data_IF_214547665678
#
_entry.id   IF_214547665678
#
_cell.length_a   1.000
_cell.length_b   1.000
_cell.length_c   1.000
_cell.angle_alpha   90.00
_cell.angle_beta   90.00
_cell.angle_gamma   90.00
#
_symmetry.space_group_name_H-M   'P 1'
#
loop_
_entity.id
_entity.type
_entity.pdbx_description
1 polymer ?
#
# COMPACT_ATOMS: atom_id res chain seq x y z
N UNK A 1 -10.18 -12.25 -1.04
CA UNK A 1 -8.32 -12.42 -1.49
C UNK A 1 -8.64 -14.00 -1.62
N UNK A 2 -9.07 -14.93 -1.24
CA UNK A 2 -9.50 -16.50 -1.25
C UNK A 2 -9.77 -16.84 -2.85
N UNK A 3 -10.52 -16.41 -3.55
CA UNK A 3 -11.31 -16.44 -4.45
C UNK A 3 -10.15 -15.78 -5.82
N UNK A 4 -9.34 -14.48 -5.45
CA UNK A 4 -8.14 -14.57 -6.47
C UNK A 4 -6.89 -15.71 -6.15
N UNK A 5 -6.63 -15.88 -4.93
CA UNK A 5 -5.36 -17.18 -4.45
C UNK A 5 -5.92 -18.19 -5.15
N UNK A 6 -7.40 -19.21 -5.57
CA UNK A 6 -7.64 -19.96 -6.42
C UNK A 6 -7.59 -19.64 -7.47
N UNK A 7 -8.19 -18.62 -7.93
CA UNK A 7 -8.09 -19.02 -9.53
C UNK A 7 -6.92 -18.91 -10.31
N UNK A 8 -5.73 -17.97 -9.22
CA UNK A 8 -5.19 -18.36 -9.94
C UNK A 8 -3.67 -19.76 -9.32
N UNK A 9 -4.65 -20.19 -8.62
CA UNK A 9 -3.97 -21.86 -8.20
C UNK A 9 -2.69 -21.06 -7.06
N UNK A 10 -2.40 -19.94 -6.33
CA UNK A 10 -1.39 -19.84 -5.97
C UNK A 10 -0.74 -20.20 -4.44
N UNK A 11 -2.16 -21.14 -4.23
CA UNK A 11 -2.09 -21.57 -2.36
C UNK A 11 -0.56 -22.53 -2.05
N UNK A 12 -0.55 -23.40 -3.46
CA UNK A 12 1.00 -24.12 -3.52
C UNK A 12 1.94 -23.22 -3.58
N UNK A 13 2.04 -21.81 -3.55
CA UNK A 13 3.25 -21.09 -3.42
C UNK A 13 3.40 -20.61 -2.26
N UNK A 14 2.86 -20.64 -1.18
CA UNK A 14 2.58 -20.06 -0.05
C UNK A 14 3.04 -21.46 0.86
N UNK A 15 3.93 -20.59 2.00
CA UNK A 15 4.13 -21.40 3.26
C UNK A 15 3.83 -20.61 4.57
N UNK A 16 2.73 -20.86 5.16
CA UNK A 16 1.59 -20.58 6.12
C UNK A 16 2.41 -20.83 7.54
N UNK A 17 2.26 -20.07 8.32
CA UNK A 17 2.84 -20.07 9.76
C UNK A 17 4.33 -20.18 9.84
N UNK A 18 4.59 -19.07 9.16
CA UNK A 18 6.08 -18.91 9.30
C UNK A 18 6.56 -17.49 8.68
N UNK A 19 7.53 -16.92 10.09
CA UNK A 19 7.77 -15.57 10.06
C UNK A 19 9.00 -15.57 9.09
N UNK A 20 9.67 -14.08 8.24
CA UNK A 20 10.63 -13.94 7.95
C UNK A 20 11.49 -13.33 8.98
N UNK A 21 12.55 -14.04 9.23
CA UNK A 21 13.20 -12.94 10.38
C UNK A 21 14.75 -12.19 10.03
N UNK A 22 15.28 -11.98 8.48
CA UNK A 22 15.76 -11.58 8.01
C UNK A 22 16.39 -12.15 7.14
N UNK A 23 17.52 -11.56 6.20
CA UNK A 23 17.79 -12.04 4.95
C UNK A 23 19.71 -11.27 4.89
N UNK A 24 20.33 -12.21 4.20
CA UNK A 24 21.75 -11.57 4.07
C UNK A 24 21.93 -11.93 2.68
N UNK A 25 22.62 -10.92 2.15
CA UNK A 25 23.40 -11.48 0.79
C UNK A 25 24.84 -11.95 0.37
N UNK A 26 24.79 -13.16 0.34
CA UNK A 26 26.08 -14.11 0.49
C UNK A 26 25.99 -14.61 -1.00
N UNK A 27 27.52 -14.69 -1.43
CA UNK A 27 27.89 -14.95 -3.15
C UNK A 27 27.00 -14.83 -4.12
N UNK A 28 26.70 -14.09 -4.46
CA UNK A 28 25.40 -13.52 -5.59
C UNK A 28 24.26 -13.80 -5.26
N UNK A 29 23.33 -14.24 -3.95
CA UNK A 29 22.31 -14.95 -3.95
C UNK A 29 21.90 -14.42 -2.62
N UNK A 30 20.22 -14.01 -2.40
CA UNK A 30 19.65 -13.69 -0.65
C UNK A 30 19.59 -15.20 0.05
N UNK A 31 20.50 -15.34 1.10
CA UNK A 31 19.71 -16.16 2.39
C UNK A 31 19.06 -15.51 3.31
N UNK A 32 18.09 -16.06 3.50
CA UNK A 32 16.38 -16.00 3.98
C UNK A 32 16.48 -16.46 5.09
N UNK A 33 16.23 -16.00 6.17
CA UNK A 33 15.45 -17.15 7.38
C UNK A 33 14.39 -16.64 7.82
N UNK A 34 13.91 -17.76 8.30
CA UNK A 34 12.72 -18.15 8.45
C UNK A 34 12.12 -18.89 10.19
N UNK A 35 11.33 -18.25 10.73
CA UNK A 35 10.83 -19.01 12.25
C UNK A 35 9.81 -19.22 11.77
N UNK A 36 9.06 -20.68 11.77
CA UNK A 36 8.11 -20.96 12.49
C UNK A 36 7.58 -20.45 13.51
N UNK A 37 6.77 -19.68 14.16
CA UNK A 37 6.04 -19.44 15.51
C UNK A 37 5.38 -20.25 16.38
N UNK A 38 5.02 -21.37 16.05
CA UNK A 38 4.34 -22.34 16.40
C UNK A 38 4.91 -23.28 16.90
N UNK A 39 6.10 -23.85 16.35
CA UNK A 39 6.97 -24.84 16.32
C UNK A 39 8.22 -24.41 16.93
N UNK A 40 8.67 -23.28 16.37
CA UNK A 40 10.15 -22.28 17.07
C UNK A 40 11.23 -23.19 15.75
N UNK A 41 10.65 -23.93 14.75
CA UNK A 41 11.40 -24.14 13.94
C UNK A 41 12.59 -23.12 12.97
N UNK A 42 13.33 -23.34 13.03
CA UNK A 42 14.17 -22.07 12.19
C UNK A 42 14.82 -22.93 10.90
N UNK A 43 14.79 -22.21 9.59
CA UNK A 43 15.38 -22.84 8.68
C UNK A 43 15.85 -21.36 7.54
N UNK A 44 16.21 -21.92 6.26
CA UNK A 44 17.08 -20.86 5.71
C UNK A 44 16.76 -21.08 4.26
N UNK A 45 16.54 -20.33 3.48
CA UNK A 45 16.18 -20.17 2.13
C UNK A 45 17.14 -19.47 1.26
N UNK A 46 17.74 -20.36 0.18
CA UNK A 46 18.49 -19.18 -1.00
C UNK A 46 17.78 -19.01 -2.27
N UNK A 47 17.45 -17.72 -2.55
CA UNK A 47 17.27 -17.13 -3.83
C UNK A 47 17.30 -16.20 -4.58
N UNK A 48 17.23 -15.91 -5.91
CA UNK A 48 18.08 -14.57 -6.49
C UNK A 48 17.57 -13.60 -6.19
N UNK A 49 15.92 -13.32 -6.04
CA UNK A 49 15.33 -12.30 -5.88
C UNK A 49 14.45 -12.22 -4.30
N UNK A 50 14.92 -11.13 -4.09
CA UNK A 50 14.13 -11.13 -2.78
C UNK A 50 13.31 -9.67 -2.82
N UNK A 51 11.99 -10.43 -2.82
CA UNK A 51 10.43 -8.95 -2.96
C UNK A 51 10.11 -9.36 -1.99
N UNK A 52 10.16 -8.42 -1.42
CA UNK A 52 9.60 -7.67 0.13
C UNK A 52 8.11 -7.31 0.01
N UNK A 53 7.42 -8.17 0.63
CA UNK A 53 5.46 -6.91 0.28
C UNK A 53 4.92 -7.43 1.86
N UNK A 54 6.06 -6.88 2.69
CA UNK A 54 5.50 -7.31 4.18
C UNK A 54 4.08 -5.96 4.62
N UNK A 55 4.05 -5.04 3.57
CA UNK A 55 3.17 -3.55 3.78
C UNK A 55 3.69 -2.40 4.60
N UNK A 56 3.13 -1.44 4.95
CA UNK A 56 3.43 -0.34 5.45
C UNK A 56 2.84 -0.06 7.38
N UNK A 57 1.37 -1.37 7.06
CA UNK A 57 0.40 -1.20 8.10
C UNK A 57 0.13 -2.63 8.52
N UNK A 58 1.27 -3.01 8.91
CA UNK A 58 1.22 -4.37 9.63
C UNK A 58 1.43 -4.80 11.19
N UNK A 59 2.35 -3.60 11.60
CA UNK A 59 2.90 -3.99 12.84
C UNK A 59 2.21 -2.54 13.87
N UNK A 60 1.05 -3.47 14.42
CA UNK A 60 0.43 -2.08 15.77
C UNK A 60 1.70 -1.44 16.33
N UNK A 61 1.17 0.11 16.05
CA UNK A 61 2.53 1.21 17.10
C UNK A 61 2.45 0.84 18.57
N UNK A 62 3.45 0.00 19.19
CA UNK A 62 3.67 -0.12 20.60
C UNK A 62 2.52 0.98 21.20
N UNK A 63 1.81 0.60 21.66
CA UNK A 63 1.14 1.77 23.10
C UNK A 63 1.31 1.52 24.44
N UNK A 64 1.90 2.16 25.22
CA UNK A 64 2.42 1.47 26.39
C UNK A 64 1.86 2.71 26.99
N UNK A 65 1.26 2.52 28.54
CA UNK A 65 0.96 3.30 29.13
C UNK A 65 1.14 2.85 30.78
N UNK A 66 1.73 4.37 31.86
CA UNK A 66 1.71 3.90 33.02
C UNK A 66 0.38 2.66 34.05
N UNK A 67 1.09 2.09 34.52
CA UNK A 67 -0.01 1.02 35.00
C UNK A 67 -0.74 0.10 34.18
N UNK A 68 -0.33 -0.09 33.14
CA UNK A 68 -1.30 -1.25 32.07
C UNK A 68 -0.68 -1.95 32.07
N UNK A 69 0.12 -2.65 32.38
CA UNK A 69 0.29 -3.91 32.80
C UNK A 69 -0.25 -4.65 34.61
N UNK A 70 -1.00 -3.82 35.18
CA UNK A 70 -1.83 -3.94 36.38
C UNK A 70 -3.21 -4.17 35.92
N UNK A 71 -3.35 -3.71 35.06
CA UNK A 71 -4.94 -3.17 34.00
C UNK A 71 -5.59 -4.87 34.56
N UNK A 72 -6.83 -5.16 35.30
CA UNK A 72 -7.63 -6.75 34.99
C UNK A 72 -8.51 -6.57 34.09
N UNK A 73 -9.17 -5.86 33.15
CA UNK A 73 -9.93 -6.06 31.67
C UNK A 73 -9.49 -5.85 30.73
N UNK A 74 -9.75 -6.40 29.64
CA UNK A 74 -9.00 -6.63 28.43
C UNK A 74 -8.40 -5.65 27.97
N UNK A 75 -7.19 -5.28 26.90
CA UNK A 75 -6.74 -4.60 25.97
C UNK A 75 -6.34 -5.17 24.90
N UNK A 76 -6.70 -4.65 23.86
CA UNK A 76 -6.12 -5.19 22.62
C UNK A 76 -5.94 -3.76 21.61
N UNK A 77 -5.81 -4.19 20.65
CA UNK A 77 -5.42 -2.85 19.41
C UNK A 77 -6.14 -3.41 18.39
N UNK A 78 -6.88 -2.20 17.64
CA UNK A 78 -7.49 -2.77 16.68
C UNK A 78 -7.46 -3.55 15.33
N UNK A 79 -6.32 -3.69 15.48
CA UNK A 79 -5.29 -5.07 14.37
C UNK A 79 -5.63 -6.00 14.80
N UNK A 80 -5.16 -6.20 15.93
CA UNK A 80 -5.25 -7.78 16.82
C UNK A 80 -6.78 -8.18 17.78
N UNK A 81 -7.61 -7.81 16.94
CA UNK A 81 -9.11 -8.13 17.45
C UNK A 81 -9.64 -9.26 17.93
N UNK A 82 -9.87 -8.90 19.20
CA UNK A 82 -10.63 -10.61 20.18
C UNK A 82 -11.85 -10.50 19.85
N UNK A 83 -11.55 -11.57 19.22
CA UNK A 83 -13.31 -11.92 17.95
C UNK A 83 -13.96 -12.74 19.18
N UNK A 84 -13.57 -13.40 20.34
CA UNK A 84 -14.14 -14.27 21.15
C UNK A 84 -14.86 -13.23 22.36
N UNK A 85 -14.14 -11.86 22.57
CA UNK A 85 -14.70 -11.25 24.06
C UNK A 85 -15.93 -10.79 23.67
N UNK A 86 -17.11 -10.82 24.62
CA UNK A 86 -18.57 -10.76 24.52
C UNK A 86 -18.71 -8.81 24.95
N UNK A 87 -18.95 -8.17 24.07
CA UNK A 87 -19.34 -6.50 23.96
C UNK A 87 -20.36 -6.14 24.72
N UNK A 88 -21.00 -7.17 24.93
CA UNK A 88 -22.61 -6.60 25.34
C UNK A 88 -22.84 -6.23 26.71
N UNK A 89 -23.38 -5.05 26.73
CA UNK A 89 -23.42 -4.43 28.45
C UNK A 89 -21.98 -4.15 28.92
N UNK A 90 -21.08 -4.05 27.96
CA UNK A 90 -19.49 -3.51 28.73
C UNK A 90 -19.29 -2.13 28.70
N UNK A 91 -18.41 -1.99 29.84
CA UNK A 91 -17.98 -0.36 29.59
C UNK A 91 -16.30 -0.95 28.86
N UNK A 92 -16.48 0.86 28.01
CA UNK A 92 -15.40 0.82 27.22
C UNK A 92 -14.83 1.77 27.09
N UNK A 93 -13.31 1.56 26.91
CA UNK A 93 -12.79 2.87 26.33
C UNK A 93 -12.37 2.71 25.06
N UNK A 94 -12.03 3.66 24.39
CA UNK A 94 -11.24 3.52 23.30
C UNK A 94 -10.37 5.09 23.41
N UNK A 95 -9.29 4.39 22.82
CA UNK A 95 -7.65 5.24 22.66
C UNK A 95 -7.39 6.06 21.40
N UNK A 96 -8.06 6.60 20.94
CA UNK A 96 -7.56 7.54 20.00
C UNK A 96 -8.77 7.98 18.70
N UNK A 97 -8.63 8.90 17.78
CA UNK A 97 -9.65 8.52 16.83
C UNK A 97 -9.31 8.79 15.08
N UNK A 98 -8.48 8.07 14.64
CA UNK A 98 -7.62 8.30 13.25
C UNK A 98 -8.96 7.00 12.72
N UNK A 99 -8.68 6.93 11.44
CA UNK A 99 -9.86 5.94 11.07
C UNK A 99 -10.29 4.38 11.44
N UNK A 100 -9.52 3.74 12.18
CA UNK A 100 -9.93 2.56 12.93
C UNK A 100 -10.50 2.84 14.07
N UNK A 101 -10.53 4.20 14.84
CA UNK A 101 -11.83 4.63 15.82
C UNK A 101 -12.46 4.75 15.28
N UNK A 102 -12.82 5.71 14.28
CA UNK A 102 -14.07 5.97 13.43
C UNK A 102 -14.74 5.46 12.97
N UNK A 103 -14.22 3.59 12.23
CA UNK A 103 -14.94 2.59 11.63
C UNK A 103 -15.66 1.66 13.70
N UNK A 104 -15.03 1.27 14.32
CA UNK A 104 -15.17 0.50 15.68
C UNK A 104 -16.04 1.29 16.14
N UNK A 105 -15.76 2.62 16.45
CA UNK A 105 -17.10 3.12 17.44
C UNK A 105 -18.55 2.93 17.35
N UNK A 106 -18.89 3.70 15.94
CA UNK A 106 -20.41 3.03 15.46
C UNK A 106 -20.40 2.02 15.34
N UNK A 107 -19.79 0.67 15.18
CA UNK A 107 -19.92 -0.70 15.48
C UNK A 107 -20.46 -1.21 16.37
N UNK A 108 -19.86 -1.13 17.70
CA UNK A 108 -19.69 -1.26 18.78
C UNK A 108 -20.59 -0.31 19.44
N UNK A 109 -21.07 0.76 19.42
CA UNK A 109 -21.42 1.28 20.06
C UNK A 109 -23.23 1.15 20.84
N UNK A 110 -24.11 0.72 19.58
CA UNK A 110 -25.26 -0.22 20.08
C UNK A 110 -25.45 -1.11 20.78
N UNK A 111 -24.27 -1.30 20.97
CA UNK A 111 -24.71 -3.20 22.10
C UNK A 111 -23.50 -3.10 23.55
N UNK A 112 -22.73 -2.25 23.66
CA UNK A 112 -22.20 -1.70 25.07
C UNK A 112 -22.72 -0.30 25.77
N UNK A 113 -22.80 -1.07 27.34
CA UNK A 113 -23.60 -0.41 28.50
C UNK A 113 -22.99 1.40 28.37
N UNK A 114 -21.32 1.34 27.91
CA UNK A 114 -20.77 2.96 27.97
C UNK A 114 -19.72 2.35 27.03
N UNK A 115 -19.51 3.60 25.98
CA UNK A 115 -18.19 4.17 25.66
C UNK A 115 -17.67 5.39 25.82
N UNK A 116 -16.46 5.88 25.98
CA UNK A 116 -15.63 7.00 26.37
C UNK A 116 -14.75 6.52 25.40
N UNK A 117 -14.41 7.74 24.60
CA UNK A 117 -13.58 7.62 23.64
C UNK A 117 -12.32 9.03 23.89
N UNK A 118 -11.13 8.71 24.08
CA UNK A 118 -9.94 9.72 24.57
C UNK A 118 -9.53 9.81 23.29
N UNK A 119 -9.60 11.06 22.70
CA UNK A 119 -8.86 11.88 21.48
C UNK A 119 -8.08 13.12 21.77
N UNK A 120 -6.72 13.16 21.23
CA UNK A 120 -6.11 14.34 21.87
C UNK A 120 -6.10 15.66 20.68
N UNK A 121 -6.74 15.11 19.84
CA UNK A 121 -6.87 16.27 18.17
C UNK A 121 -8.30 15.87 17.24
N UNK A 122 -8.67 16.64 16.30
CA UNK A 122 -9.55 16.60 15.74
C UNK A 122 -9.03 16.10 14.56
N UNK A 123 -10.30 15.40 13.36
CA UNK A 123 -10.51 15.19 12.17
C UNK A 123 -10.97 15.78 11.20
N UNK A 124 -10.55 15.67 10.16
CA UNK A 124 -11.41 15.98 8.71
C UNK A 124 -12.11 14.70 8.37
N UNK A 125 -13.69 15.05 8.47
CA UNK A 125 -14.92 14.25 7.91
C UNK A 125 -15.30 14.78 7.17
N UNK A 126 -15.15 13.96 6.08
CA UNK A 126 -16.19 13.59 4.75
C UNK A 126 -17.48 12.95 4.90
N UNK A 127 -18.59 13.30 3.89
CA UNK A 127 -19.60 12.21 3.45
C UNK A 127 -19.39 11.10 3.08
N UNK A 128 -19.34 10.04 2.89
CA UNK A 128 -18.86 9.07 2.61
C UNK A 128 -19.56 8.45 1.23
N UNK A 129 -18.95 8.53 0.18
CA UNK A 129 -19.50 8.58 -1.50
C UNK A 129 -19.78 6.89 -1.47
N UNK A 130 -19.97 5.95 -0.84
CA UNK A 130 -20.31 4.60 -0.91
C UNK A 130 -22.04 4.20 -1.45
N UNK A 131 -21.87 4.54 -2.45
CA UNK A 131 -24.02 3.68 -2.41
C UNK A 131 -23.79 1.89 -2.65
N UNK A 132 -24.70 1.75 -2.34
CA UNK A 132 -25.47 0.25 -2.96
C UNK A 132 -25.27 0.31 -4.68
N UNK A 133 -24.58 -0.60 -5.15
CA UNK A 133 -25.01 -1.08 -6.06
C UNK A 133 -26.56 -1.77 -6.79
N UNK A 134 -26.80 -1.03 -7.62
CA UNK A 134 -28.29 -1.38 -8.29
C UNK A 134 -28.54 -2.41 -8.53
N UNK A 135 -29.05 -3.37 -9.08
CA UNK A 135 -29.79 -4.16 -9.93
C UNK A 135 -29.33 -3.93 -11.70
N UNK A 136 -29.49 -2.85 -11.67
CA UNK A 136 -29.00 -2.17 -13.14
C UNK A 136 -27.56 -2.21 -13.18
N UNK A 137 -26.78 -1.32 -11.86
CA UNK A 137 -25.16 -1.32 -11.71
C UNK A 137 -24.45 -2.60 -12.70
N UNK A 138 -25.07 -3.69 -11.33
CA UNK A 138 -25.12 -5.12 -11.78
C UNK A 138 -24.80 -5.50 -13.11
N UNK A 139 -26.22 -5.61 -13.92
CA UNK A 139 -26.54 -5.91 -15.08
C UNK A 139 -25.40 -5.05 -15.94
N UNK A 140 -25.16 -3.88 -15.66
CA UNK A 140 -23.83 -3.09 -16.62
C UNK A 140 -22.55 -3.50 -16.31
N UNK A 141 -22.15 -4.28 -14.87
CA UNK A 141 -21.01 -4.89 -14.83
C UNK A 141 -21.08 -6.24 -15.33
N UNK A 142 -21.57 -6.72 -15.72
CA UNK A 142 -22.14 -8.05 -16.38
C UNK A 142 -21.66 -8.08 -17.96
N UNK A 143 -22.74 -7.13 -17.99
CA UNK A 143 -22.68 -7.67 -20.10
C UNK A 143 -22.92 -6.56 -20.56
N UNK A 144 -22.14 -5.18 -20.14
CA UNK A 144 -21.97 -3.95 -20.83
C UNK A 144 -20.45 -4.24 -21.24
N UNK A 145 -19.80 -4.40 -22.11
CA UNK A 145 -18.74 -4.53 -22.07
C UNK A 145 -17.49 -2.80 -22.40
N UNK A 146 -17.01 -2.89 -21.80
CA UNK A 146 -15.94 -1.83 -21.52
C UNK A 146 -16.69 -0.66 -19.90
N UNK A 147 -17.84 -0.90 -19.80
CA UNK A 147 -18.24 -0.78 -18.68
C UNK A 147 -17.58 -0.71 -17.07
N UNK A 148 -17.49 -1.57 -16.87
CA UNK A 148 -16.26 -2.26 -15.58
C UNK A 148 -14.95 -1.01 -15.65
N UNK A 149 -14.68 -1.04 -16.94
CA UNK A 149 -13.00 -0.47 -17.19
C UNK A 149 -13.32 1.22 -17.17
N UNK A 150 -14.52 1.80 -17.85
CA UNK A 150 -15.06 3.30 -17.91
C UNK A 150 -15.14 3.41 -16.88
N UNK A 151 -15.93 2.53 -15.46
CA UNK A 151 -15.87 2.86 -14.36
C UNK A 151 -14.72 3.08 -13.59
N UNK A 152 -13.70 2.32 -13.39
CA UNK A 152 -12.76 2.14 -12.45
C UNK A 152 -11.50 3.99 -13.20
N UNK A 153 -11.44 3.76 -14.61
CA UNK A 153 -11.26 5.07 -14.87
C UNK A 153 -11.60 6.19 -14.73
N UNK A 154 -13.18 6.20 -14.46
CA UNK A 154 -14.10 7.89 -13.68
C UNK A 154 -13.24 7.60 -12.16
N UNK A 155 -13.16 6.41 -11.60
CA UNK A 155 -12.71 6.65 -10.08
C UNK A 155 -11.85 6.79 -10.25
N UNK A 156 -10.93 6.40 -10.76
CA UNK A 156 -8.96 6.88 -11.11
C UNK A 156 -9.11 8.32 -10.91
N UNK A 157 -9.58 9.28 -11.62
CA UNK A 157 -9.46 10.49 -12.27
C UNK A 157 -10.22 11.18 -11.12
N UNK A 158 -10.88 10.86 -10.90
CA UNK A 158 -11.87 11.51 -9.54
C UNK A 158 -10.83 11.76 -8.32
N UNK A 159 -10.11 10.32 -8.01
CA UNK A 159 -9.29 10.39 -7.08
C UNK A 159 -8.00 11.02 -6.95
N UNK A 160 -7.80 10.69 -8.44
CA UNK A 160 -6.25 11.58 -8.61
C UNK A 160 -6.40 13.09 -8.54
N UNK A 161 -7.26 13.48 -9.05
CA UNK A 161 -7.46 14.93 -8.86
C UNK A 161 -7.78 15.38 -7.58
N UNK A 162 -8.13 14.59 -6.66
CA UNK A 162 -8.11 14.73 -4.95
C UNK A 162 -6.41 15.79 -4.76
N UNK A 163 -5.02 15.05 -5.29
CA UNK A 163 -4.04 15.60 -5.24
C UNK A 163 -3.99 17.06 -5.38
N UNK A 164 -4.74 18.16 -6.12
CA UNK A 164 -4.63 19.28 -6.29
C UNK A 164 -5.62 20.68 -4.75
N UNK A 165 -5.14 19.53 -3.68
CA UNK A 165 -5.56 20.58 -2.49
C UNK A 165 -4.41 20.32 -1.33
N UNK A 166 -3.22 19.33 -2.25
CA UNK A 166 -2.57 18.76 -0.81
C UNK A 166 -1.00 19.53 -1.57
N UNK A 167 -1.03 20.71 -2.43
CA UNK A 167 0.15 21.57 -2.45
C UNK A 167 0.42 23.33 -1.72
N UNK A 168 1.47 23.54 -2.12
CA UNK A 168 1.21 25.41 -1.83
C UNK A 168 0.62 26.16 -2.62
N UNK A 169 0.74 26.15 -3.81
CA UNK A 169 0.15 26.84 -4.95
C UNK A 169 -1.22 27.30 -4.41
N UNK A 170 -1.32 28.56 -4.59
CA UNK A 170 -2.68 30.08 -4.65
C UNK A 170 -3.94 28.97 -4.68
N UNK A 171 -3.97 28.42 -5.93
CA UNK A 171 -4.67 27.58 -6.95
C UNK A 171 -5.55 26.36 -6.09
N UNK A 172 -4.41 25.85 -5.61
CA UNK A 172 -3.75 24.55 -4.75
C UNK A 172 -4.61 24.86 -3.18
N UNK A 173 -4.48 25.80 -2.60
CA UNK A 173 -4.76 26.23 -1.18
C UNK A 173 -6.58 27.23 -1.58
N UNK A 174 -6.52 27.82 -2.54
CA UNK A 174 -8.36 28.30 -2.58
C UNK A 174 -8.83 27.23 -2.43
N UNK A 175 -8.03 25.99 -3.41
CA UNK A 175 -9.43 24.82 -3.47
C UNK A 175 -9.16 24.17 -2.54
N UNK A 176 -7.88 23.65 -1.69
CA UNK A 176 -8.53 23.45 -0.42
C UNK A 176 -9.40 24.03 0.75
N UNK A 177 -8.76 25.38 0.43
CA UNK A 177 -10.24 25.94 1.22
C UNK A 177 -11.75 25.92 1.36
N UNK A 178 -11.97 25.57 0.02
CA UNK A 178 -13.40 25.34 -0.47
C UNK A 178 -13.44 23.96 0.20
N UNK A 179 -12.99 22.82 0.07
CA UNK A 179 -13.37 21.42 0.64
C UNK A 179 -12.96 21.54 1.74
N UNK A 180 -12.59 21.90 2.80
CA UNK A 180 -12.80 22.52 3.82
C UNK A 180 -13.56 22.97 4.46
N UNK A 181 -13.86 24.49 4.01
CA UNK A 181 -15.78 24.74 3.87
C UNK A 181 -16.30 23.69 3.99
N UNK A 182 -16.60 23.31 2.69
CA UNK A 182 -17.65 22.16 2.64
C UNK A 182 -17.90 20.69 4.14
N UNK A 183 -16.08 20.55 4.29
CA UNK A 183 -16.21 19.10 5.53
C UNK A 183 -16.43 19.75 6.95
N UNK A 184 -16.07 21.25 7.14
CA UNK A 184 -16.71 22.22 8.47
C UNK A 184 -18.46 22.35 8.21
N UNK A 185 -18.84 22.26 6.98
CA UNK A 185 -20.41 22.33 7.04
C UNK A 185 -20.65 20.94 7.34
N UNK A 186 -20.24 19.85 6.64
CA UNK A 186 -21.00 18.62 7.28
C UNK A 186 -20.67 18.28 8.78
N UNK A 187 -19.57 18.44 9.16
CA UNK A 187 -18.95 18.16 10.80
C UNK A 187 -20.10 18.89 11.27
N UNK A 188 -20.47 20.50 11.51
CA UNK A 188 -21.28 21.07 11.89
C UNK A 188 -22.79 20.44 12.06
N UNK A 189 -23.28 19.90 10.90
CA UNK A 189 -24.33 19.64 10.76
C UNK A 189 -24.74 18.08 11.11
N UNK A 190 -23.69 17.19 11.14
CA UNK A 190 -24.29 15.53 11.39
C UNK A 190 -23.20 15.21 13.13
N UNK A 191 -22.79 16.11 13.76
CA UNK A 191 -21.93 16.12 14.76
C UNK A 191 -22.69 16.91 16.00
N UNK A 192 -22.52 16.06 17.45
CA UNK A 192 -23.71 17.21 18.43
C UNK A 192 -22.96 18.03 18.85
N UNK A 193 -24.26 19.55 18.96
CA UNK A 193 -23.12 20.54 19.54
C UNK A 193 -22.30 20.39 20.68
N UNK A 194 -22.34 19.72 21.87
CA UNK A 194 -21.58 19.57 22.80
C UNK A 194 -20.28 19.56 22.60
N UNK A 195 -19.90 18.82 21.49
CA UNK A 195 -19.10 18.36 21.03
C UNK A 195 -17.72 19.64 19.77
N UNK A 196 -18.49 20.93 19.57
CA UNK A 196 -18.48 21.54 19.02
C UNK A 196 -16.97 22.42 18.82
N UNK A 197 -16.55 23.15 20.21
CA UNK A 197 -15.37 23.13 20.10
C UNK A 197 -14.13 22.56 20.64
N UNK A 198 -14.22 21.39 19.72
CA UNK A 198 -12.99 19.99 19.95
C UNK A 198 -13.46 19.66 18.73
N UNK A 199 -14.21 19.31 18.04
CA UNK A 199 -14.11 18.41 16.76
C UNK A 199 -13.79 18.82 15.47
N UNK A 200 -13.44 20.63 15.14
CA UNK A 200 -12.96 20.74 14.41
C UNK A 200 -11.79 21.04 14.05
N UNK A 201 -11.14 20.70 12.72
CA UNK A 201 -9.45 20.74 12.89
C UNK A 201 -9.11 22.44 12.39
N UNK A 202 -7.84 22.43 13.33
CA UNK A 202 -6.83 23.83 13.19
C UNK A 202 -5.94 23.83 12.13
N UNK A 203 -5.34 22.47 11.94
CA UNK A 203 -4.66 22.13 10.67
C UNK A 203 -5.13 21.51 9.50
N UNK A 204 -4.45 21.98 8.33
CA UNK A 204 -5.03 22.34 6.66
C UNK A 204 -5.45 20.48 6.53
N UNK A 205 -5.99 20.85 5.87
CA UNK A 205 -7.01 19.35 5.08
C UNK A 205 -5.70 18.54 4.21
N UNK A 206 -5.24 17.31 4.32
CA UNK A 206 -4.68 16.18 4.30
C UNK A 206 -3.22 16.50 4.76
N UNK A 207 -2.79 17.17 6.03
CA UNK A 207 -2.02 17.05 6.94
C UNK A 207 -1.77 15.92 7.49
N UNK A 208 -3.18 15.00 7.70
CA UNK A 208 -3.58 13.98 8.11
C UNK A 208 -4.14 13.51 6.92
N UNK A 209 -4.49 11.84 6.64
CA UNK A 209 -5.65 11.06 5.76
C UNK A 209 -7.17 11.59 6.30
N UNK A 210 -7.46 12.16 5.42
CA UNK A 210 -9.04 12.56 5.73
C UNK A 210 -9.96 11.32 5.88
N UNK A 211 -11.07 11.67 6.97
CA UNK A 211 -11.99 10.17 6.92
C UNK A 211 -13.24 9.84 6.39
N UNK A 212 -13.48 9.29 5.80
CA UNK A 212 -15.12 9.24 4.94
C UNK A 212 -15.77 8.54 6.18
N UNK A 213 -16.40 9.45 6.83
CA UNK A 213 -17.61 8.96 7.92
C UNK A 213 -18.50 8.02 7.54
N UNK A 214 -18.12 6.81 8.32
CA UNK A 214 -18.78 5.56 7.81
C UNK A 214 -20.08 5.45 8.96
N UNK A 215 -20.53 6.92 9.52
CA UNK A 215 -21.58 7.17 10.96
C UNK A 215 -20.72 7.23 12.40
N UNK A 216 -19.72 7.91 12.48
CA UNK A 216 -18.83 8.09 13.53
C UNK A 216 -19.48 9.74 14.26
N UNK A 217 -19.81 10.48 13.47
CA UNK A 217 -20.31 11.88 14.17
C UNK A 217 -21.98 11.59 14.27
N UNK A 218 -22.37 11.16 13.60
CA UNK A 218 -24.05 10.24 14.58
C UNK A 218 -23.43 8.99 15.72
N UNK A 219 -23.04 8.33 15.44
CA UNK A 219 -22.70 7.70 16.82
C UNK A 219 -22.35 8.85 17.89
N UNK A 220 -22.08 9.96 18.32
CA UNK A 220 -21.49 10.50 19.18
C UNK A 220 -22.90 11.29 19.41
N UNK A 221 -23.74 11.26 18.91
CA UNK A 221 -25.51 11.62 19.51
C UNK A 221 -26.15 10.43 20.76
N UNK A 222 -25.32 9.28 20.39
CA UNK A 222 -25.92 8.57 22.06
C UNK A 222 -25.74 8.92 22.79
N UNK A 223 -27.12 8.63 23.80
CA UNK A 223 -26.18 9.06 25.50
C UNK A 223 -24.85 7.75 25.82
N UNK A 224 -24.90 6.48 25.77
CA UNK A 224 -23.59 5.56 25.64
C UNK A 224 -22.84 6.24 25.66
N UNK A 225 -21.90 7.22 24.66
CA UNK A 225 -20.83 7.46 23.82
C UNK A 225 -20.77 8.75 24.36
N UNK A 226 -19.18 9.27 24.55
CA UNK A 226 -18.98 10.06 25.38
C UNK A 226 -17.26 10.30 24.85
N UNK A 227 -16.99 11.51 23.51
CA UNK A 227 -16.10 12.09 23.01
C UNK A 227 -15.37 12.50 24.49
N UNK A 228 -14.06 12.18 24.77
CA UNK A 228 -13.41 13.55 25.74
C UNK A 228 -11.84 14.16 24.61
N UNK A 229 -11.61 15.00 24.93
CA UNK A 229 -10.22 15.97 24.17
C UNK A 229 -9.27 16.13 24.96
N UNK A 230 -9.00 14.65 25.79
CA UNK A 230 -7.60 14.48 27.28
C UNK A 230 -7.03 13.20 25.98
N UNK A 231 -5.50 13.28 26.55
CA UNK A 231 -4.88 11.95 26.72
C UNK A 231 -5.28 10.89 28.05
N UNK A 232 -4.12 10.21 28.26
CA UNK A 232 -5.02 9.25 29.56
C UNK A 232 -3.25 9.42 29.86
N UNK A 233 -3.60 9.38 31.82
CA UNK A 233 -2.15 9.86 32.20
C UNK A 233 -1.72 8.14 32.87
N UNK A 234 -2.52 7.19 33.55
CA UNK A 234 -2.29 5.87 33.45
C UNK A 234 -3.49 5.47 33.49
N UNK A 235 -3.25 3.56 33.63
CA UNK A 235 -3.90 2.89 33.81
C UNK A 235 -4.23 2.37 35.04
N UNK A 236 -5.33 2.18 36.14
CA UNK A 236 -5.56 1.69 37.11
C UNK A 236 -5.65 0.23 36.62
N UNK A 237 -6.24 -0.74 37.63
CA UNK A 237 -6.43 -1.76 38.50
C UNK A 237 -7.75 -2.33 37.10
N UNK A 238 -8.64 -1.35 37.24
CA UNK A 238 -10.11 -1.71 36.68
C UNK A 238 -10.34 -1.15 35.73
N UNK A 239 -8.92 0.18 35.57
CA UNK A 239 -9.84 1.47 34.49
C UNK A 239 -8.66 2.31 33.76
N UNK A 240 -9.07 3.47 33.94
CA UNK A 240 -8.22 4.67 33.44
C UNK A 240 -8.36 5.76 33.94
N UNK A 241 -6.90 6.57 34.14
CA UNK A 241 -7.05 8.05 34.51
C UNK A 241 -6.74 8.56 33.26
N UNK A 242 -7.55 9.73 33.22
CA UNK A 242 -7.60 10.68 32.25
C UNK A 242 -6.43 11.95 32.66
N UNK A 243 -5.74 12.94 31.71
CA UNK A 243 -4.83 13.55 31.98
C UNK A 243 -5.73 14.88 32.76
N UNK A 244 -6.38 14.73 33.10
CA UNK A 244 -7.49 15.78 33.51
C UNK A 244 -7.80 15.28 34.95
N UNK A 245 -6.85 14.54 35.55
CA UNK A 245 -7.55 13.27 36.52
C UNK A 245 -8.35 12.65 37.07
N UNK A 246 -9.33 12.59 36.14
CA UNK A 246 -10.77 11.74 35.98
C UNK A 246 -10.46 9.76 36.20
N UNK A 247 -10.74 9.75 36.92
CA UNK A 247 -10.62 8.16 37.19
C UNK A 247 -11.74 7.25 36.76
N UNK A 248 -11.69 6.73 35.75
CA UNK A 248 -13.32 5.52 35.23
C UNK A 248 -12.75 4.18 35.03
N UNK A 249 -13.68 3.51 35.32
CA UNK A 249 -13.64 2.53 35.47
C UNK A 249 -13.83 1.32 34.35
N UNK A 250 -13.67 0.49 33.38
CA UNK A 250 -13.56 -0.29 32.56
C UNK A 250 -14.07 -1.93 32.18
N UNK A 251 -14.23 -2.26 31.43
CA UNK A 251 -14.04 -4.01 31.15
C UNK A 251 -13.18 -4.16 30.09
N UNK A 252 -12.84 -3.25 29.10
CA UNK A 252 -12.35 -3.13 28.19
C UNK A 252 -11.87 -1.91 27.42
N UNK A 253 -10.65 -2.34 27.48
CA UNK A 253 -9.76 -0.80 26.52
C UNK A 253 -9.29 -0.61 25.14
N UNK A 254 -9.85 -0.52 24.08
CA UNK A 254 -9.65 -0.86 22.40
C UNK A 254 -8.69 0.48 22.40
N UNK A 255 -7.31 -0.38 22.08
CA UNK A 255 -6.33 0.67 21.19
C UNK A 255 -6.04 0.68 19.75
N UNK A 256 -6.80 2.32 19.39
CA UNK A 256 -6.99 2.61 17.81
C UNK A 256 -5.71 3.93 17.80
N UNK A 257 -4.31 3.22 18.31
CA UNK A 257 -3.16 3.87 18.35
C UNK A 257 -2.61 4.09 17.21
N UNK A 258 -2.94 3.66 16.38
CA UNK A 258 -2.25 3.28 14.37
C UNK A 258 -0.89 2.32 14.40
N UNK A 259 -0.39 1.98 13.39
CA UNK A 259 0.29 1.64 13.42
C UNK A 259 2.06 1.92 12.96
N UNK A 260 3.43 1.03 13.08
CA UNK A 260 4.43 1.47 12.92
C UNK A 260 5.09 1.62 11.53
N UNK A 261 4.47 2.83 10.84
CA UNK A 261 4.25 2.74 9.15
C UNK A 261 6.27 3.41 8.79
N UNK A 262 6.95 3.81 9.58
CA UNK A 262 8.25 4.07 9.45
C UNK A 262 9.26 3.09 9.56
N UNK A 263 8.95 2.05 10.30
CA UNK A 263 9.81 0.92 10.70
C UNK A 263 9.50 -0.01 9.00
N UNK A 264 10.04 0.56 7.88
CA UNK A 264 9.95 -0.13 6.88
C UNK A 264 10.68 -1.37 6.97
N UNK A 265 10.45 -2.66 6.82
CA UNK A 265 11.10 -4.25 6.64
C UNK A 265 11.30 -4.52 8.09
N UNK A 266 11.39 -3.57 9.32
CA UNK A 266 11.27 -4.08 10.77
C UNK A 266 10.31 -5.09 11.17
N UNK A 267 10.61 -6.05 11.63
CA UNK A 267 11.54 -6.08 12.84
C UNK A 267 13.01 -7.01 11.85
N UNK A 268 12.97 -7.19 10.64
CA UNK A 268 13.56 -7.94 9.91
C UNK A 268 15.14 -7.49 9.86
N UNK A 269 16.11 -8.21 9.82
CA UNK A 269 17.30 -8.33 9.92
C UNK A 269 17.69 -8.07 8.69
N UNK A 270 17.91 -7.37 7.59
CA UNK A 270 18.20 -7.32 5.89
C UNK A 270 19.68 -6.75 5.87
N UNK A 271 20.90 -7.88 5.40
CA UNK A 271 22.32 -7.10 5.06
C UNK A 271 22.70 -7.17 3.57
N UNK A 272 23.12 -6.03 3.43
CA UNK A 272 23.18 -5.84 2.17
C UNK A 272 24.61 -6.30 1.79
N UNK A 273 25.19 -6.09 0.44
CA UNK A 273 26.28 -6.57 -0.17
C UNK A 273 27.97 -6.17 0.59
N UNK A 274 27.81 -4.99 1.34
CA UNK A 274 28.75 -4.66 1.89
C UNK A 274 28.67 -4.82 3.54
N UNK A 275 28.17 -5.86 4.05
CA UNK A 275 27.70 -6.12 4.95
C UNK A 275 27.03 -5.39 5.92
N UNK A 276 26.47 -4.22 5.67
CA UNK A 276 26.07 -3.21 6.82
C UNK A 276 24.33 -3.53 6.22
N UNK A 277 23.88 -3.28 7.66
CA UNK A 277 22.04 -3.35 7.64
C UNK A 277 21.16 -2.90 7.36
N UNK A 278 20.54 -2.83 6.21
CA UNK A 278 19.46 -1.86 5.99
C UNK A 278 19.27 -0.64 7.22
N UNK A 279 18.81 -1.24 7.78
CA UNK A 279 18.17 -0.41 9.28
C UNK A 279 19.18 1.02 9.70
N UNK A 280 20.57 0.25 9.96
CA UNK A 280 21.37 1.09 9.82
C UNK A 280 21.78 1.73 8.80
N UNK A 281 21.82 1.49 7.61
CA UNK A 281 21.84 2.30 6.62
C UNK A 281 21.08 3.47 6.54
N UNK A 282 19.62 3.28 6.62
CA UNK A 282 18.78 4.60 6.55
C UNK A 282 18.56 5.86 8.10
N UNK A 283 19.14 5.23 9.08
CA UNK A 283 19.00 5.47 10.03
C UNK A 283 20.23 6.72 10.09
N UNK A 284 21.31 6.34 9.55
CA UNK A 284 22.57 7.01 9.10
C UNK A 284 21.72 8.25 7.84
N UNK A 285 20.83 8.37 7.23
CA UNK A 285 20.09 8.85 5.99
C UNK A 285 19.07 9.85 6.47
N UNK A 286 18.81 9.72 7.86
CA UNK A 286 17.40 10.32 8.75
C UNK A 286 16.13 9.42 8.07
N UNK A 287 16.18 8.40 7.78
CA UNK A 287 15.40 7.36 7.78
C UNK A 287 14.80 6.53 6.52
N UNK A 288 14.42 5.77 6.48
CA UNK A 288 13.60 5.01 5.26
C UNK A 288 13.86 5.23 3.93
N UNK A 289 14.17 5.20 2.52
CA UNK A 289 14.28 5.54 1.64
C UNK A 289 14.96 4.34 0.46
N UNK A 290 14.24 4.52 -0.35
CA UNK A 290 14.36 3.58 -1.83
C UNK A 290 14.15 4.34 -2.93
N UNK A 291 14.94 4.66 -4.10
CA UNK A 291 14.67 4.70 -5.71
C UNK A 291 13.36 4.18 -5.90
N UNK A 292 12.41 5.37 -6.62
CA UNK A 292 11.10 4.81 -6.55
C UNK A 292 10.10 4.00 -5.73
N UNK A 293 10.83 4.63 -4.45
CA UNK A 293 10.31 3.38 -3.18
C UNK A 293 10.59 1.92 -3.76
N UNK A 294 11.43 1.53 -4.27
CA UNK A 294 11.08 0.11 -4.61
C UNK A 294 12.53 -0.54 -4.87
N UNK A 295 13.85 0.44 -5.10
CA UNK A 295 15.04 -0.20 -4.73
C UNK A 295 16.11 0.61 -4.38
N UNK A 296 16.85 -0.30 -3.56
CA UNK A 296 17.71 0.12 -2.36
C UNK A 296 19.07 -0.08 -2.96
N UNK A 297 19.99 0.95 -2.89
CA UNK A 297 21.51 0.75 -3.01
C UNK A 297 22.33 -0.21 -1.78
N UNK A 298 23.21 -0.42 -2.06
CA UNK A 298 23.79 -2.25 -1.60
C UNK A 298 22.91 -3.58 -1.44
N UNK A 299 21.68 -3.36 -1.73
CA UNK A 299 20.47 -4.48 -1.91
C UNK A 299 20.45 -5.19 -3.00
N UNK A 300 21.34 -5.68 -3.71
CA UNK A 300 21.07 -6.17 -4.89
C UNK A 300 19.85 -7.39 -5.10
N UNK A 301 19.25 -7.06 -6.52
CA UNK A 301 18.19 -8.24 -6.48
C UNK A 301 17.27 -8.31 -5.07
N UNK A 302 17.23 -7.39 -4.65
CA UNK A 302 16.11 -6.34 -3.68
C UNK A 302 14.99 -5.56 -4.13
N UNK A 303 13.83 -6.12 -4.19
CA UNK A 303 12.97 -5.32 -4.29
C UNK A 303 11.99 -5.06 -3.39
N UNK A 304 11.16 -3.72 -3.14
CA UNK A 304 10.20 -3.65 -1.91
C UNK A 304 8.79 -2.85 -2.88
N UNK A 305 7.93 -3.67 -2.14
CA UNK A 305 6.45 -3.00 -3.12
C UNK A 305 5.85 -2.58 -1.38
N UNK A 306 5.58 -1.60 -2.16
CA UNK A 306 4.54 -0.65 -1.32
C UNK A 306 5.84 0.08 -0.10
N UNK A 307 7.30 0.94 -0.67
CA UNK A 307 8.51 0.86 0.09
C UNK A 307 7.84 2.31 0.85
N UNK A 308 9.11 3.13 1.20
CA UNK A 308 8.85 4.31 1.76
C UNK A 308 8.26 5.25 0.03
N UNK A 309 7.95 6.22 0.62
CA UNK A 309 7.80 7.74 -0.60
C UNK A 309 6.63 7.19 -1.54
N UNK A 310 5.62 5.61 -1.20
CA UNK A 310 4.88 5.04 -2.23
C UNK A 310 3.60 5.56 -1.72
N UNK A 311 3.55 5.44 -0.33
CA UNK A 311 1.93 5.83 -0.28
C UNK A 311 0.93 7.06 -0.78
N UNK A 312 -0.22 6.53 -1.46
CA UNK A 312 -0.51 7.42 -2.47
C UNK A 312 -1.85 8.59 -1.08
N UNK A 313 -1.43 9.30 -0.78
CA UNK A 313 -3.00 10.28 0.34
C UNK A 313 -4.08 9.93 0.61
N UNK A 314 -4.03 10.26 -1.48
CA UNK A 314 -5.60 10.58 -1.53
C UNK A 314 -6.08 8.69 -2.48
N UNK A 315 -4.75 8.24 -3.68
CA UNK A 315 -5.35 7.34 -4.23
C UNK A 315 -5.16 5.56 -3.90
N UNK A 316 -5.09 5.17 -4.77
CA UNK A 316 -5.63 3.30 -4.22
C UNK A 316 -4.26 2.37 -4.00
N UNK A 317 -3.61 2.36 -2.79
CA UNK A 317 -2.26 1.37 -2.63
C UNK A 317 -2.48 0.43 -3.37
N UNK A 318 -3.66 -0.33 -3.76
CA UNK A 318 -3.81 -1.37 -5.51
C UNK A 318 -3.13 -0.65 -6.33
N UNK A 319 -3.10 0.48 -6.76
CA UNK A 319 -2.84 1.31 -8.21
C UNK A 319 -1.28 1.28 -8.13
N UNK A 320 -0.76 1.39 -6.99
CA UNK A 320 0.56 2.04 -6.44
C UNK A 320 1.47 0.22 -6.68
N UNK A 321 0.69 -0.62 -5.78
CA UNK A 321 1.55 -1.96 -5.54
C UNK A 321 1.40 -2.61 -7.32
N UNK A 322 0.09 -2.20 -7.91
CA UNK A 322 0.36 -2.76 -9.47
C UNK A 322 1.34 -2.04 -10.62
N UNK A 323 1.35 -0.78 -10.36
CA UNK A 323 2.60 -0.16 -10.81
C UNK A 323 3.91 -0.55 -10.44
N UNK A 324 4.20 -0.62 -9.30
CA UNK A 324 5.82 -1.22 -9.09
C UNK A 324 5.98 -2.43 -9.29
N UNK A 325 4.88 -3.32 -9.07
CA UNK A 325 4.88 -5.20 -9.61
C UNK A 325 5.17 -4.91 -11.00
N UNK A 326 4.87 -3.97 -12.35
CA UNK A 326 5.00 -3.86 -13.34
C UNK A 326 6.60 -3.07 -13.58
N UNK A 327 7.07 -2.16 -12.65
CA UNK A 327 8.43 -1.46 -12.86
C UNK A 327 9.38 -2.65 -11.96
N UNK A 328 9.15 -3.87 -11.33
CA UNK A 328 9.72 -4.70 -11.04
C UNK A 328 9.95 -5.79 -11.54
N UNK A 329 9.06 -5.93 -12.36
CA UNK A 329 8.97 -6.98 -13.27
C UNK A 329 9.92 -6.63 -14.48
N UNK A 330 10.08 -5.17 -14.88
CA UNK A 330 10.28 -4.41 -15.92
C UNK A 330 12.09 -4.64 -15.96
N UNK A 331 12.43 -3.90 -14.86
CA UNK A 331 13.71 -4.16 -14.19
C UNK A 331 14.40 -4.85 -13.84
N UNK A 332 13.84 -5.77 -12.83
CA UNK A 332 14.28 -7.04 -12.55
C UNK A 332 14.18 -8.45 -12.65
N UNK A 333 12.97 -8.75 -12.59
CA UNK A 333 12.45 -10.01 -12.87
C UNK A 333 12.87 -10.54 -14.26
N UNK A 334 12.39 -9.55 -15.24
CA UNK A 334 12.52 -10.47 -16.39
C UNK A 334 13.91 -9.97 -17.16
N UNK A 335 15.14 -9.23 -16.80
CA UNK A 335 16.33 -9.22 -16.99
C UNK A 335 16.95 -10.26 -16.42
N UNK A 336 16.89 -10.89 -14.70
CA UNK A 336 17.34 -12.01 -14.55
C UNK A 336 17.11 -13.43 -15.10
N UNK A 337 15.63 -13.32 -15.77
CA UNK A 337 15.09 -14.48 -15.76
C UNK A 337 16.07 -14.99 -17.37
N UNK A 338 15.57 -13.95 -18.29
CA UNK A 338 16.00 -13.81 -19.10
C UNK A 338 17.63 -14.13 -19.36
N UNK A 339 18.52 -13.76 -18.52
CA UNK A 339 19.54 -13.84 -18.29
C UNK A 339 20.35 -12.71 -18.86
N UNK A 340 20.03 -11.55 -18.90
CA UNK A 340 20.60 -10.39 -19.55
C UNK A 340 21.52 -9.75 -18.30
N UNK A 341 21.27 -10.11 -16.76
CA UNK A 341 22.08 -9.46 -15.93
C UNK A 341 21.69 -11.02 -14.79
N UNK A 342 22.91 -11.06 -13.86
CA UNK A 342 22.60 -12.18 -12.62
C UNK A 342 22.24 -11.04 -11.65
N UNK A 343 22.65 -10.14 -11.42
CA UNK A 343 22.75 -9.14 -10.28
C UNK A 343 22.39 -7.56 -11.15
N UNK A 344 21.32 -7.17 -10.47
CA UNK A 344 21.06 -5.81 -10.46
C UNK A 344 20.39 -4.53 -9.55
N UNK A 345 21.09 -3.50 -9.33
CA UNK A 345 21.23 -3.26 -8.02
C UNK A 345 20.98 -1.76 -8.48
N UNK A 346 20.23 -0.63 -8.39
CA UNK A 346 20.18 0.87 -8.14
C UNK A 346 21.83 1.50 -7.70
N UNK A 347 22.12 2.53 -8.14
CA UNK A 347 23.15 3.21 -7.93
C UNK A 347 22.90 4.59 -6.78
N UNK A 348 24.09 4.72 -5.73
CA UNK A 348 23.63 5.08 -4.49
C UNK A 348 23.21 6.67 -5.05
N UNK A 349 23.94 6.78 -5.92
CA UNK A 349 23.91 8.45 -6.52
C UNK A 349 22.85 8.69 -6.79
N UNK A 350 21.95 7.59 -7.79
CA UNK A 350 20.70 8.06 -8.49
C UNK A 350 19.53 7.82 -7.21
N UNK A 351 19.85 6.90 -5.89
CA UNK A 351 19.31 7.14 -5.14
C UNK A 351 18.70 8.15 -4.32
N UNK A 352 20.07 8.87 -3.69
CA UNK A 352 20.30 9.85 -3.05
C UNK A 352 19.52 11.10 -3.73
N UNK A 353 19.68 10.94 -5.41
CA UNK A 353 19.76 12.45 -5.92
C UNK A 353 18.04 12.44 -6.28
N UNK A 354 17.24 11.15 -5.95
CA UNK A 354 15.68 11.26 -6.37
C UNK A 354 15.50 11.32 -5.03
N UNK A 355 15.72 11.08 -3.47
CA UNK A 355 15.58 11.14 -2.36
C UNK A 355 15.37 12.58 -2.22
N UNK A 356 16.24 13.26 -2.52
CA UNK A 356 16.87 15.15 -2.41
C UNK A 356 15.40 15.42 -3.25
N UNK A 357 15.37 15.34 -4.23
CA UNK A 357 14.11 15.99 -5.14
C UNK A 357 13.19 15.91 -4.67
N UNK A 358 12.71 14.47 -3.79
CA UNK A 358 11.59 14.27 -3.81
C UNK A 358 11.29 15.00 -2.16
N UNK A 359 11.81 15.02 -1.19
CA UNK A 359 12.22 15.11 0.05
C UNK A 359 11.88 17.24 0.07
N UNK A 360 12.34 17.43 -1.19
CA UNK A 360 12.16 19.37 -1.64
C UNK A 360 10.49 19.11 -2.17
N UNK A 361 10.19 18.66 -3.02
CA UNK A 361 9.00 18.27 -3.13
C UNK A 361 7.86 18.31 -2.25
N UNK A 362 8.20 17.15 -1.21
CA UNK A 362 7.01 17.38 -0.08
C UNK A 362 7.06 17.85 0.95
N UNK A 363 8.43 18.76 1.16
CA UNK A 363 8.15 20.15 2.00
C UNK A 363 7.37 21.20 1.30
N UNK A 364 7.04 21.02 -0.12
CA UNK A 364 6.15 22.42 -0.36
C UNK A 364 4.79 21.84 0.03
N UNK A 365 4.43 20.70 0.53
CA UNK A 365 3.08 20.18 0.56
C UNK A 365 2.03 20.33 1.99
N UNK A 366 1.12 20.40 1.79
CA UNK A 366 0.36 20.20 3.06
C UNK A 366 1.16 18.48 4.30
N UNK A 367 1.72 17.87 3.45
CA UNK A 367 2.20 16.24 4.41
C UNK A 367 3.30 16.70 5.60
N UNK A 368 3.84 18.36 5.10
CA UNK A 368 5.04 19.00 6.44
C UNK A 368 4.27 19.89 6.76
N UNK A 369 3.00 20.38 7.34
CA UNK A 369 2.18 21.27 7.49
C UNK A 369 2.32 21.34 8.74
N UNK A 370 2.93 20.85 9.75
CA UNK A 370 3.16 21.20 10.94
C UNK A 370 2.53 20.11 11.86
N UNK A 371 1.45 19.62 11.77
CA UNK A 371 0.36 18.43 12.16
C UNK A 371 0.87 17.71 12.53
N UNK A 372 0.63 16.98 13.71
CA UNK A 372 1.19 15.54 13.81
C UNK A 372 0.62 14.74 13.29
N UNK A 373 0.68 13.47 12.27
CA UNK A 373 0.57 12.46 11.82
C UNK A 373 2.00 11.61 11.31
N UNK A 374 1.75 10.58 10.67
CA UNK A 374 2.86 9.46 10.81
C UNK A 374 3.10 9.26 9.58
N UNK A 375 3.44 10.21 8.37
CA UNK A 375 4.18 10.74 7.83
C UNK A 375 5.42 10.82 7.82
N UNK A 376 5.67 11.97 9.02
CA UNK A 376 6.73 12.30 9.39
C UNK A 376 7.72 11.53 10.25
N UNK A 377 9.20 11.08 10.30
CA UNK A 377 9.65 10.15 10.94
C UNK A 377 10.44 11.05 12.33
N UNK A 378 11.14 10.75 13.15
CA UNK A 378 11.99 11.25 14.59
C UNK A 378 12.91 12.52 14.07
N UNK A 379 13.17 12.08 12.56
CA UNK A 379 14.28 13.16 12.35
C UNK A 379 13.70 14.08 11.02
N UNK A 380 12.41 14.26 10.91
CA UNK A 380 11.60 15.67 11.12
C UNK A 380 11.54 15.19 9.10
N UNK A 381 11.51 14.07 8.76
CA UNK A 381 11.59 13.70 7.30
C UNK A 381 10.27 12.64 6.59
N UNK A 382 9.46 13.19 5.66
CA UNK A 382 8.60 12.53 5.35
C UNK A 382 9.39 11.47 3.93
N UNK A 383 9.31 10.18 5.27
CA UNK A 383 9.40 9.04 4.58
C UNK A 383 7.86 8.15 4.10
N UNK A 384 6.85 8.67 3.91
CA UNK A 384 5.89 7.92 3.71
C UNK A 384 5.43 8.42 2.29
N UNK A 385 5.20 9.27 2.32
CA UNK A 385 3.99 9.96 1.03
C UNK A 385 4.61 10.20 -0.60
N UNK A 386 3.95 9.88 -0.91
CA UNK A 386 4.54 10.54 -2.70
C UNK A 386 3.56 11.85 -2.74
N UNK A 387 4.83 13.01 -3.37
CA UNK A 387 3.91 14.58 -3.35
C UNK A 387 3.26 14.57 -4.53
N UNK A 388 3.34 13.54 -5.41
CA UNK A 388 2.46 13.91 -7.06
C UNK A 388 1.40 13.82 -6.97
N UNK A 389 0.56 13.34 -8.00
CA UNK A 389 -0.71 12.35 -8.53
C UNK A 389 -0.09 11.08 -9.35
N UNK A 390 -1.07 10.24 -8.98
CA UNK A 390 -0.81 8.36 -9.10
C UNK A 390 -0.43 8.55 -10.38
N UNK A 391 -0.80 9.38 -11.60
CA UNK A 391 -0.18 9.57 -12.76
C UNK A 391 1.01 9.93 -12.91
N UNK A 392 1.30 10.29 -12.33
CA UNK A 392 3.07 10.59 -12.21
C UNK A 392 4.38 9.89 -11.55
N UNK A 393 3.42 9.05 -10.76
CA UNK A 393 4.14 7.74 -10.27
C UNK A 393 4.10 6.95 -11.32
N UNK A 394 3.29 6.72 -12.00
CA UNK A 394 3.18 5.74 -13.10
C UNK A 394 4.09 5.95 -14.27
N UNK A 395 4.33 7.36 -14.59
CA UNK A 395 4.93 7.89 -15.80
C UNK A 395 6.38 7.16 -14.98
N UNK A 396 7.01 8.15 -14.09
CA UNK A 396 8.35 8.18 -13.19
C UNK A 396 9.00 6.52 -13.78
N UNK A 397 7.96 5.32 -13.60
CA UNK A 397 8.27 4.06 -12.84
C UNK A 397 8.17 3.17 -14.68
N UNK A 398 6.94 3.82 -15.41
CA UNK A 398 6.76 3.08 -16.86
C UNK A 398 7.80 2.86 -17.99
N UNK A 399 8.91 3.95 -17.65
CA UNK A 399 10.16 4.18 -18.10
C UNK A 399 11.92 3.96 -17.62
N UNK A 400 11.98 2.50 -17.50
CA UNK A 400 13.30 2.47 -16.36
C UNK A 400 14.79 3.31 -17.30
N UNK A 401 15.04 3.99 -16.14
CA UNK A 401 16.04 4.98 -16.03
C UNK A 401 17.13 3.57 -16.06
N UNK A 402 17.62 2.92 -17.27
CA UNK A 402 18.73 2.09 -16.98
C UNK A 402 20.00 2.20 -16.67
N UNK A 403 20.40 3.30 -16.74
CA UNK A 403 21.40 4.58 -16.63
C UNK A 403 22.28 4.18 -14.87
N UNK A 404 20.69 4.14 -13.92
CA UNK A 404 20.83 4.06 -12.81
C UNK A 404 21.14 3.13 -12.37
N UNK A 405 21.17 1.96 -12.98
CA UNK A 405 21.47 0.60 -11.90
C UNK A 405 22.75 0.02 -13.07
N UNK A 406 23.46 -0.77 -11.38
CA UNK A 406 24.82 -1.13 -12.18
C UNK A 406 23.44 -2.97 -12.38
N UNK A 407 24.76 -3.30 -13.60
CA UNK A 407 23.91 -4.60 -13.93
C UNK A 407 25.01 -5.31 -14.13
N UNK A 408 25.56 -6.58 -13.38
CA UNK A 408 26.74 -7.57 -14.22
C UNK A 408 26.43 -9.06 -13.77
N UNK A 409 27.29 -9.95 -14.76
CA UNK A 409 26.46 -10.99 -15.05
C UNK A 409 25.95 -11.32 -16.07
N UNK A 410 25.16 -12.30 -16.35
CA UNK A 410 24.30 -12.54 -17.55
C UNK A 410 25.18 -13.36 -18.80
N UNK A 411 24.53 -13.59 -19.58
CA UNK A 411 24.61 -14.35 -20.54
C UNK A 411 24.42 -13.83 -21.90
N UNK A 412 25.62 -14.45 -22.98
CA UNK A 412 25.41 -13.73 -24.31
C UNK A 412 24.16 -13.93 -25.28
N UNK A 413 23.68 -15.80 -24.25
CA UNK A 413 22.72 -15.87 -25.23
C UNK A 413 21.20 -15.54 -24.41
N UNK A 414 21.18 -13.98 -24.07
CA UNK A 414 19.84 -13.90 -23.05
C UNK A 414 18.59 -13.29 -24.01
N UNK A 415 18.92 -12.92 -25.52
CA UNK A 415 18.05 -12.91 -26.02
C UNK A 415 17.19 -13.98 -26.75
N UNK A 416 18.02 -14.96 -26.87
CA UNK A 416 17.40 -16.29 -27.50
C UNK A 416 16.29 -16.82 -26.07
N UNK A 417 16.90 -16.35 -24.96
CA UNK A 417 15.74 -16.69 -23.28
C UNK A 417 14.76 -16.08 -23.52
N UNK A 418 15.04 -14.95 -23.74
CA UNK A 418 13.92 -14.16 -23.63
C UNK A 418 12.81 -13.93 -24.80
N UNK A 419 13.01 -14.74 -26.16
CA UNK A 419 12.55 -14.77 -27.21
C UNK A 419 11.64 -16.20 -26.73
N UNK A 420 12.35 -17.15 -26.27
CA UNK A 420 11.69 -18.34 -25.69
C UNK A 420 10.87 -18.06 -24.78
N UNK A 421 10.85 -17.32 -23.99
CA UNK A 421 9.90 -17.09 -22.50
C UNK A 421 8.71 -16.23 -23.32
N UNK A 422 8.90 -15.52 -24.37
CA UNK A 422 7.94 -15.10 -24.55
C UNK A 422 7.27 -15.95 -25.61
N UNK A 423 7.82 -16.72 -26.34
CA UNK A 423 6.49 -17.81 -27.36
C UNK A 423 5.84 -18.42 -25.96
N UNK A 424 6.37 -18.98 -25.19
CA UNK A 424 5.72 -19.83 -23.96
C UNK A 424 4.61 -18.72 -23.24
N UNK A 425 4.56 -17.77 -23.65
CA UNK A 425 3.64 -16.80 -22.89
C UNK A 425 2.54 -16.18 -23.73
N UNK A 426 2.69 -17.02 -24.98
CA UNK A 426 1.69 -16.18 -25.90
C UNK A 426 0.48 -17.42 -25.33
N UNK A 427 -0.87 -16.96 -25.21
CA UNK A 427 -2.21 -17.68 -25.26
C UNK A 427 -2.28 -18.62 -26.45
N UNK A 428 -3.10 -19.74 -25.79
CA UNK A 428 -3.40 -20.75 -27.14
C UNK A 428 -4.31 -19.76 -28.55
N UNK A 429 -5.34 -18.94 -27.76
CA UNK A 429 -5.77 -17.87 -28.78
C UNK A 429 -5.05 -17.27 -29.73
N UNK A 430 -4.33 -16.75 -29.04
CA UNK A 430 -3.12 -15.69 -29.31
C UNK A 430 -2.24 -16.36 -30.71
N UNK A 431 -2.05 -17.62 -30.40
CA UNK A 431 -1.29 -18.56 -30.92
C UNK A 431 -2.01 -19.18 -32.49
N UNK A 432 -3.15 -19.26 -31.86
CA UNK A 432 -4.45 -19.54 -32.81
C UNK A 432 -4.96 -18.69 -33.79
N UNK A 433 -4.76 -17.18 -33.36
CA UNK A 433 -5.03 -15.35 -34.36
C UNK A 433 -3.84 -15.39 -35.28
N UNK A 434 -2.30 -15.59 -34.28
CA UNK A 434 -1.44 -15.63 -35.13
C UNK A 434 -1.37 -16.70 -36.51
N UNK A 435 -1.62 -17.73 -36.59
CA UNK A 435 -1.59 -18.66 -37.39
C UNK A 435 -2.70 -18.91 -38.32
N UNK A 436 -3.79 -18.67 -37.50
CA UNK A 436 -4.91 -17.76 -38.82
C UNK A 436 -4.56 -16.93 -39.41
N UNK A 437 -3.80 -16.09 -39.14
CA UNK A 437 -3.54 -14.32 -40.01
C UNK A 437 -2.19 -15.09 -40.90
N UNK A 438 -1.14 -15.80 -40.50
CA UNK A 438 -0.36 -16.21 -41.28
C UNK A 438 -1.40 -16.90 -42.55
N UNK A 439 -1.99 -17.77 -41.92
CA UNK A 439 -2.61 -18.85 -43.25
C UNK A 439 -3.47 -18.19 -43.80
N UNK A 440 -3.53 -16.68 -43.79
CA UNK A 440 -4.43 -15.45 -44.09
C UNK A 440 -4.06 -14.91 -45.00
N UNK A 441 -2.88 -14.37 -45.00
CA UNK A 441 -1.56 -14.25 -45.59
C UNK A 441 -1.23 -14.87 -46.55
N UNK A 442 -0.95 -16.15 -46.34
CA UNK A 442 -0.59 -17.23 -47.34
C UNK A 442 -1.68 -17.62 -48.28
N UNK A 443 -2.73 -17.65 -47.84
CA UNK A 443 -3.67 -17.60 -48.97
C UNK A 443 -3.72 -16.78 -49.51
N UNK A 444 -3.75 -15.53 -49.14
CA UNK A 444 -3.90 -14.16 -50.00
C UNK A 444 -2.46 -14.04 -50.93
N UNK A 445 -1.13 -14.56 -50.67
CA UNK A 445 -0.38 -14.26 -51.33
C UNK A 445 0.26 -15.02 -52.42
N UNK A 446 -0.81 -15.81 -52.95
CA UNK A 446 -0.97 -16.71 -53.82
C UNK A 446 0.48 -17.67 -54.07
N UNK A 447 0.44 -18.67 -53.35
CA UNK A 447 1.62 -19.37 -53.52
C UNK A 447 1.24 -20.80 -54.50
N UNK A 448 0.98 -20.47 -55.82
CA UNK A 448 0.49 -21.09 -56.48
C UNK A 448 1.73 -21.93 -56.75
N UNK A 449 1.45 -23.00 -56.07
CA UNK A 449 1.90 -24.15 -56.10
C UNK A 449 1.98 -24.25 -57.96
N UNK A 450 3.39 -24.20 -58.47
CA UNK A 450 3.16 -24.61 -60.33
C UNK A 450 2.76 -26.09 -60.15
N UNK A 451 1.90 -26.41 -61.11
CA UNK A 451 1.35 -27.50 -61.52
C UNK A 451 2.49 -28.64 -62.34
N UNK A 452 3.27 -29.44 -61.44
CA UNK A 452 4.61 -29.97 -62.19
C UNK A 452 4.15 -30.52 -64.16
N UNK A 453 2.48 -30.81 -64.02
CA UNK A 453 2.31 -31.12 -65.16
C UNK A 453 1.84 -30.53 -66.17
N UNK A 454 1.47 -29.32 -65.84
CA UNK A 454 1.40 -28.18 -66.95
C UNK A 454 2.53 -27.66 -67.62
N UNK A 455 3.80 -27.87 -66.57
CA UNK A 455 5.07 -27.44 -67.75
C UNK A 455 5.99 -28.53 -68.41
N UNK A 456 5.21 -29.83 -68.51
CA UNK A 456 6.09 -30.96 -69.05
C UNK A 456 4.94 -30.98 -69.94
N UNK A 457 3.75 -30.93 -70.29
CA UNK A 457 3.09 -30.96 -71.25
C UNK A 457 3.56 -29.58 -72.72
N UNK A 458 3.78 -28.66 -72.01
CA UNK A 458 4.60 -27.40 -72.76
C UNK A 458 5.72 -27.47 -73.58
N UNK A 459 6.62 -28.52 -72.69
CA UNK A 459 7.72 -28.92 -73.19
C UNK A 459 7.76 -30.19 -74.38
N UNK A 460 6.89 -30.98 -73.77
CA UNK A 460 6.31 -31.89 -75.10
C UNK A 460 6.00 -31.35 -76.55
N UNK A 461 4.92 -30.46 -76.29
CA UNK A 461 4.22 -29.75 -77.50
C UNK A 461 5.16 -28.77 -78.37
N UNK A 462 6.08 -28.71 -77.92
CA UNK A 462 7.19 -27.78 -78.47
C UNK A 462 8.68 -28.74 -79.02
N UNK A 463 7.99 -29.67 -80.84
CA UNK A 463 8.53 -30.98 -81.31
C UNK A 463 8.05 -30.88 -82.43
#
# INVERSE_FOLDING_TARGET
MENTVDKFQLRSHFRFNTECTGAEWVNGAWHVHFVNPITREKFTKQCTILLSAVGGFSIPRPARFPGMNKYKGRVFHTAEWDHTFDWTNKAVAVIGNGCSAAQVVPSIAPGVKRLVQYARSPQWYHPRPNRGFSAFDKFCFRYLPFWQRYYRLDLFLKTDSLASVYGSDERQVKKRLAVEAEARSYIHREAPRKYHDFIFPDFPLGCKRRIYDPGYLASLHRDNVELLPEGIQEFTENGLVSETGKAEDFDAVILATGFDVQSFLAPMKITGKTGEELQEQWSRRRGAQAYMGTFVHNMPNLAILFGPNTFPAFNSVIYAIEVQVAYITSVLVKPVIDGYADVIEVKQDAEEKFIQDLDKKLGETVFSAGCSNWYINKAGRNSAAWPGLAVTFWQATFFPKWNHFLMTGGSPFWIIRRTWRNLKSISSRTWLALIASIGLAVFWSGLTTPDPLEDLVRLLNRG
#
